data_IF_440279042211
#
_entry.id   IF_440279042211
#
_cell.length_a   1.000
_cell.length_b   1.000
_cell.length_c   1.000
_cell.angle_alpha   90.00
_cell.angle_beta   90.00
_cell.angle_gamma   90.00
#
_symmetry.space_group_name_H-M   'P 1'
#
loop_
_entity.id
_entity.type
_entity.pdbx_description
1 polymer ?
#
# COMPACT_ATOMS: atom_id res chain seq x y z
N UNK A 1 -6.02 24.56 -7.37
CA UNK A 1 -6.46 23.70 -7.99
C UNK A 1 -6.75 23.03 -7.10
N UNK A 2 -7.86 22.25 -7.44
CA UNK A 2 -7.90 21.02 -5.87
C UNK A 2 -7.11 19.48 -6.16
N UNK A 3 -6.61 19.53 -5.35
CA UNK A 3 -5.89 18.17 -5.30
C UNK A 3 -6.50 16.83 -5.41
N UNK A 4 -6.38 16.35 -6.44
CA UNK A 4 -6.72 14.94 -6.27
C UNK A 4 -5.93 13.38 -5.86
N UNK A 5 -6.81 12.26 -5.29
CA UNK A 5 -6.15 11.09 -4.77
C UNK A 5 -6.47 10.22 -5.44
N UNK A 6 -5.82 9.34 -5.45
CA UNK A 6 -5.80 7.60 -5.97
C UNK A 6 -5.43 6.82 -4.93
N UNK A 7 -6.80 5.71 -4.84
CA UNK A 7 -6.29 4.54 -4.39
C UNK A 7 -5.12 3.70 -5.54
N UNK A 8 -4.23 3.42 -4.93
CA UNK A 8 -3.14 2.99 -5.75
C UNK A 8 -3.27 0.95 -5.04
N UNK A 9 -3.98 0.20 -6.21
CA UNK A 9 -4.03 -0.72 -5.53
C UNK A 9 -3.82 -2.08 -7.08
N UNK A 10 -3.01 -3.43 -6.63
CA UNK A 10 -2.62 -4.31 -7.20
C UNK A 10 -3.59 -4.94 -8.82
N UNK A 11 -3.06 -4.45 -10.01
CA UNK A 11 -3.84 -4.57 -11.04
C UNK A 11 -3.59 -7.21 -11.34
N UNK A 12 -4.55 -6.87 -10.71
CA UNK A 12 -4.78 -8.94 -10.13
C UNK A 12 -5.43 -9.61 -11.50
N UNK A 13 -5.79 -8.70 -12.53
CA UNK A 13 -6.62 -9.21 -14.13
C UNK A 13 -4.89 -9.13 -15.03
N UNK A 14 -3.49 -8.84 -14.41
CA UNK A 14 -3.03 -8.52 -15.41
C UNK A 14 -2.68 -9.89 -15.98
N UNK A 15 -2.45 -10.59 -17.46
CA UNK A 15 -2.16 -11.72 -17.71
C UNK A 15 -1.06 -12.37 -17.42
N UNK A 16 -0.48 -13.57 -17.00
CA UNK A 16 0.71 -13.73 -16.75
C UNK A 16 1.37 -13.30 -15.50
N UNK A 17 0.99 -12.70 -14.87
CA UNK A 17 1.41 -12.12 -13.58
C UNK A 17 1.79 -13.13 -12.59
N UNK A 18 2.85 -13.00 -11.59
CA UNK A 18 3.40 -13.36 -10.66
C UNK A 18 2.54 -13.65 -9.66
N UNK A 19 2.40 -14.22 -8.39
CA UNK A 19 2.25 -14.05 -7.19
C UNK A 19 3.29 -14.23 -5.88
N UNK A 20 2.78 -13.25 -5.28
CA UNK A 20 3.69 -12.98 -4.18
C UNK A 20 3.38 -13.14 -2.56
N UNK A 21 4.09 -14.55 -1.71
CA UNK A 21 3.61 -14.33 -0.38
C UNK A 21 3.98 -13.40 0.38
N UNK A 22 3.76 -13.48 1.83
CA UNK A 22 4.11 -12.65 2.69
C UNK A 22 5.84 -12.83 2.99
N UNK A 23 6.12 -11.42 3.41
CA UNK A 23 7.60 -11.23 3.54
C UNK A 23 7.97 -12.11 4.71
N UNK A 24 9.30 -12.74 4.75
CA UNK A 24 9.58 -13.36 5.64
C UNK A 24 11.35 -13.21 5.82
N UNK A 25 11.85 -13.58 7.21
CA UNK A 25 12.92 -14.01 7.57
C UNK A 25 13.87 -14.32 5.93
N UNK A 26 15.62 -14.45 5.91
CA UNK A 26 16.20 -14.70 5.49
C UNK A 26 15.79 -15.74 5.31
N UNK A 27 15.41 -17.27 6.04
CA UNK A 27 15.97 -18.60 6.61
C UNK A 27 14.35 -18.99 6.30
N UNK A 28 13.08 -18.25 5.80
CA UNK A 28 12.16 -18.20 5.37
C UNK A 28 11.40 -18.39 6.76
N UNK A 29 11.61 -17.98 7.87
CA UNK A 29 10.86 -17.87 8.93
C UNK A 29 9.83 -16.80 8.77
N UNK A 30 8.51 -16.77 9.51
CA UNK A 30 7.52 -15.11 9.68
C UNK A 30 8.26 -13.98 10.11
N UNK A 31 7.76 -13.21 10.21
CA UNK A 31 7.79 -11.96 10.81
C UNK A 31 6.86 -12.29 11.87
N UNK A 32 7.51 -11.65 13.17
CA UNK A 32 6.71 -11.34 14.42
C UNK A 32 5.66 -10.95 14.02
N UNK A 33 5.97 -9.59 13.77
CA UNK A 33 4.65 -8.41 13.06
C UNK A 33 4.70 -8.31 11.52
N UNK A 34 4.25 -9.52 11.21
CA UNK A 34 4.15 -9.02 9.48
C UNK A 34 2.89 -7.44 8.84
N UNK A 35 2.04 -7.72 9.57
CA UNK A 35 1.18 -6.11 9.46
C UNK A 35 2.13 -4.75 9.57
N UNK A 36 3.04 -4.72 10.33
CA UNK A 36 3.76 -3.90 10.14
C UNK A 36 4.28 -2.65 9.02
N UNK A 37 4.01 -3.05 7.85
CA UNK A 37 4.40 -3.50 6.46
C UNK A 37 2.87 -1.70 6.27
N UNK A 38 1.73 -2.13 6.57
CA UNK A 38 0.77 -1.42 6.44
C UNK A 38 0.04 -0.59 7.35
N UNK A 39 0.48 -0.19 8.63
CA UNK A 39 0.10 0.01 9.56
C UNK A 39 0.05 2.04 9.10
N UNK A 40 0.26 2.36 8.66
CA UNK A 40 0.69 3.66 8.23
C UNK A 40 2.13 4.82 9.06
N UNK A 41 3.21 3.52 9.71
CA UNK A 41 3.95 4.75 10.42
C UNK A 41 5.20 3.85 10.14
N UNK A 42 6.25 4.23 10.27
CA UNK A 42 7.81 4.16 9.73
C UNK A 42 7.86 3.06 10.74
N UNK A 43 8.62 2.19 10.38
CA UNK A 43 9.32 0.60 10.54
C UNK A 43 10.93 0.77 11.58
N UNK A 44 11.20 0.08 11.89
CA UNK A 44 12.34 -0.44 12.03
C UNK A 44 13.17 -1.46 10.98
N UNK A 45 13.67 -0.56 10.14
CA UNK A 45 14.45 -1.27 9.06
C UNK A 45 14.87 -3.10 9.39
N UNK A 46 14.55 -3.77 8.80
CA UNK A 46 14.99 -5.28 9.29
C UNK A 46 15.92 -5.34 8.31
N UNK A 47 17.28 -6.20 8.93
CA UNK A 47 18.45 -6.36 7.84
C UNK A 47 18.51 -6.80 6.67
N UNK A 48 17.71 -7.60 6.09
CA UNK A 48 17.06 -8.69 5.36
C UNK A 48 15.59 -9.02 5.34
N UNK A 49 14.85 -9.35 4.15
CA UNK A 49 13.81 -9.44 4.17
C UNK A 49 13.92 -10.29 2.84
N UNK A 50 13.15 -11.59 2.55
CA UNK A 50 12.56 -12.26 0.95
C UNK A 50 10.65 -12.07 1.13
N UNK A 51 11.02 -11.68 -0.25
CA UNK A 51 9.36 -11.87 -0.82
C UNK A 51 9.52 -12.94 -1.56
N UNK A 52 8.74 -14.46 -1.25
CA UNK A 52 8.84 -15.58 -1.77
C UNK A 52 7.59 -15.35 -3.31
N UNK A 53 7.93 -16.02 -4.50
CA UNK A 53 7.10 -16.27 -5.48
C UNK A 53 6.06 -17.61 -5.20
N UNK A 54 4.75 -17.21 -4.59
CA UNK A 54 4.39 -18.42 -4.91
C UNK A 54 4.12 -18.85 -5.80
N UNK A 55 3.35 -18.11 -7.25
CA UNK A 55 3.19 -18.28 -8.26
C UNK A 55 4.01 -17.84 -9.43
N UNK A 56 4.87 -18.60 -10.43
CA UNK A 56 5.50 -18.19 -10.76
C UNK A 56 5.36 -17.33 -12.61
N UNK A 57 5.31 -16.34 -12.45
CA UNK A 57 4.99 -15.47 -13.62
C UNK A 57 5.94 -14.22 -14.26
N UNK A 58 5.41 -13.58 -14.83
CA UNK A 58 5.97 -12.35 -15.21
C UNK A 58 6.12 -11.11 -14.16
N UNK A 59 7.39 -10.74 -13.95
CA UNK A 59 7.95 -9.38 -12.65
C UNK A 59 6.83 -8.77 -13.27
N UNK A 60 6.41 -7.57 -12.03
CA UNK A 60 5.35 -6.03 -12.47
C UNK A 60 6.07 -5.07 -11.53
N UNK A 61 5.98 -4.11 -12.16
CA UNK A 61 6.70 -3.23 -11.37
C UNK A 61 6.29 -2.62 -9.89
N UNK A 62 4.69 -2.84 -9.47
CA UNK A 62 3.47 -3.11 -8.54
C UNK A 62 3.25 -4.01 -8.51
N UNK A 63 3.25 -4.52 -7.13
CA UNK A 63 2.57 -5.78 -6.54
C UNK A 63 2.10 -5.72 -5.21
N UNK A 64 0.80 -6.53 -5.16
CA UNK A 64 0.42 -6.37 -3.14
C UNK A 64 1.21 -8.13 -2.93
N UNK A 65 1.78 -8.15 -2.17
CA UNK A 65 2.23 -9.27 -1.58
C UNK A 65 1.60 -9.85 -0.54
N UNK A 66 1.43 -11.04 -0.46
CA UNK A 66 0.25 -11.34 1.29
C UNK A 66 -0.30 -10.88 1.79
N UNK A 67 -0.30 -10.29 3.19
CA UNK A 67 -1.31 -9.38 4.11
C UNK A 67 -1.23 -7.59 3.15
N UNK A 68 -1.58 -7.39 1.82
CA UNK A 68 -1.70 -6.19 0.92
C UNK A 68 0.00 -5.26 1.82
N UNK A 69 1.15 -6.30 1.53
CA UNK A 69 2.45 -5.55 1.59
C UNK A 69 2.69 -5.08 0.15
N UNK A 70 2.87 -3.67 0.32
CA UNK A 70 3.39 -2.55 -1.26
C UNK A 70 4.67 -3.18 -1.69
N UNK A 71 4.88 -4.31 -2.40
CA UNK A 71 5.84 -4.42 -3.08
C UNK A 71 6.30 -3.96 -4.46
N UNK A 72 7.60 -2.72 -4.47
CA UNK A 72 7.51 -2.35 -5.84
C UNK A 72 8.91 -2.15 -6.87
N UNK A 73 9.37 -2.56 -7.62
CA UNK A 73 10.56 -2.55 -8.32
C UNK A 73 10.84 -1.09 -8.31
N UNK A 74 12.29 -1.18 -8.12
CA UNK A 74 13.04 -0.01 -7.54
C UNK A 74 13.01 1.29 -8.51
N UNK A 75 12.54 0.86 -9.93
CA UNK A 75 12.24 2.30 -10.74
C UNK A 75 11.29 2.96 -10.51
N UNK A 76 10.27 2.06 -10.34
CA UNK A 76 8.94 3.60 -10.00
C UNK A 76 8.99 3.77 -8.07
N UNK A 77 9.97 2.64 -7.66
CA UNK A 77 10.09 3.25 -5.86
C UNK A 77 11.10 4.68 -5.74
N UNK A 78 11.66 5.09 -6.94
CA UNK A 78 12.79 6.12 -6.93
C UNK A 78 11.45 7.56 -6.99
N UNK A 79 10.15 7.44 -7.95
CA UNK A 79 8.99 8.05 -8.05
C UNK A 79 8.48 8.89 -6.42
N UNK A 80 8.64 7.63 -5.51
CA UNK A 80 7.62 8.03 -4.28
C UNK A 80 9.33 9.01 -3.67
N UNK A 81 10.16 8.80 -3.66
CA UNK A 81 11.42 9.04 -2.86
C UNK A 81 11.51 10.81 -3.24
N UNK A 82 11.25 10.88 -4.64
CA UNK A 82 10.95 12.09 -5.15
C UNK A 82 10.26 13.13 -4.58
N UNK A 83 8.95 12.20 -5.39
CA UNK A 83 7.87 13.20 -4.77
C UNK A 83 7.02 13.08 -3.68
N UNK A 84 7.68 11.86 -2.63
CA UNK A 84 7.24 11.86 -1.42
C UNK A 84 7.78 11.67 -0.12
N UNK A 85 9.35 11.96 0.31
CA UNK A 85 10.50 11.35 0.79
C UNK A 85 9.85 11.17 1.86
N UNK A 86 9.23 12.39 2.30
CA UNK A 86 8.70 12.42 4.18
C UNK A 86 7.14 11.55 4.40
N UNK A 87 6.76 11.25 3.24
CA UNK A 87 5.29 10.09 3.68
C UNK A 87 5.82 8.57 3.46
N UNK A 88 7.20 7.91 2.97
CA UNK A 88 7.10 6.99 2.65
C UNK A 88 9.11 6.57 3.34
N UNK A 89 8.96 5.42 3.30
CA UNK A 89 10.35 4.39 4.01
C UNK A 89 10.48 3.47 2.93
N UNK A 90 11.62 3.06 1.99
CA UNK A 90 11.82 1.58 1.32
C UNK A 90 12.94 0.95 2.20
N UNK A 91 12.36 -0.04 2.60
CA UNK A 91 12.79 -1.39 2.80
C UNK A 91 13.58 -2.54 1.48
N UNK A 92 14.37 -2.62 1.09
CA UNK A 92 14.65 -3.39 0.34
C UNK A 92 14.85 -4.89 0.96
N UNK A 93 14.28 -5.72 -0.36
CA UNK A 93 13.95 -7.02 -0.12
C UNK A 93 14.80 -7.74 -1.41
N UNK A 94 15.09 -9.25 -0.71
CA UNK A 94 15.33 -10.31 -1.91
C UNK A 94 14.11 -10.67 -2.61
N UNK A 95 13.78 -10.94 -3.58
CA UNK A 95 12.67 -11.57 -4.31
C UNK A 95 13.54 -12.75 -5.01
N UNK A 96 13.34 -14.08 -4.09
CA UNK A 96 14.33 -15.32 -5.28
C UNK A 96 13.99 -15.42 -6.53
N UNK A 97 15.23 -15.41 -7.25
CA UNK A 97 15.18 -16.08 -8.49
C UNK A 97 14.76 -14.53 -9.13
N UNK A 98 14.84 -13.77 -9.10
CA UNK A 98 14.82 -12.38 -9.89
C UNK A 98 16.03 -11.17 -9.58
N UNK A 99 16.31 -11.18 -10.77
CA UNK A 99 17.74 -10.27 -10.59
C UNK A 99 17.57 -8.91 -10.52
N UNK A 100 16.31 -8.66 -10.72
CA UNK A 100 15.76 -6.92 -10.25
C UNK A 100 16.17 -6.63 -9.06
N UNK A 101 15.94 -5.09 -8.13
CA UNK A 101 15.60 -4.88 -7.01
C UNK A 101 14.11 -4.55 -6.96
N UNK A 102 13.91 -4.82 -5.58
CA UNK A 102 12.69 -5.06 -4.49
C UNK A 102 12.69 -3.78 -4.25
N UNK A 103 11.59 -3.66 -3.33
CA UNK A 103 11.50 -2.57 -1.92
C UNK A 103 10.57 -2.96 -1.74
N UNK A 104 10.07 -3.17 -0.56
CA UNK A 104 8.86 -2.65 -0.06
C UNK A 104 8.51 -1.46 0.55
N UNK A 105 7.68 -0.71 -0.05
CA UNK A 105 6.82 0.47 0.42
C UNK A 105 6.35 0.73 1.33
N UNK A 106 6.76 1.58 2.35
CA UNK A 106 6.07 1.64 3.76
C UNK A 106 5.73 3.06 3.57
N UNK A 107 4.35 3.17 3.53
CA UNK A 107 3.59 4.80 3.58
C UNK A 107 3.16 5.35 4.89
N UNK A 108 4.44 6.21 5.34
CA UNK A 108 4.66 6.60 6.92
C UNK A 108 3.40 7.52 7.45
N UNK A 109 2.53 7.71 6.66
CA UNK A 109 1.63 8.62 7.08
C UNK A 109 -0.10 7.70 7.27
N UNK A 110 -0.37 8.14 8.24
CA UNK A 110 -1.75 8.05 8.80
C UNK A 110 -2.92 8.95 9.05
N UNK A 111 -3.84 9.06 8.37
CA UNK A 111 -4.39 10.06 8.35
C UNK A 111 -5.85 10.27 8.43
N UNK A 112 -6.60 11.07 9.26
CA UNK A 112 -7.88 11.23 9.96
C UNK A 112 -8.11 11.94 8.36
N UNK A 113 -8.74 11.39 7.11
CA UNK A 113 -9.12 12.17 6.12
C UNK A 113 -10.42 11.13 5.22
N UNK A 114 -10.62 10.28 5.80
CA UNK A 114 -12.13 9.22 5.34
C UNK A 114 -13.67 10.66 5.01
N UNK A 115 -13.77 11.42 3.94
CA UNK A 115 -15.06 11.58 4.16
C UNK A 115 -16.52 10.67 3.80
N UNK A 116 -16.77 10.59 5.32
CA UNK A 116 -17.83 9.21 5.73
C UNK A 116 -19.55 9.66 5.17
N UNK A 117 -19.75 11.31 4.74
CA UNK A 117 -21.03 11.41 4.13
C UNK A 117 -20.49 11.40 2.91
N UNK A 118 -19.29 11.18 2.18
CA UNK A 118 -18.86 10.75 0.29
C UNK A 118 -18.96 9.50 0.29
N UNK A 119 -18.62 9.00 1.38
CA UNK A 119 -18.11 7.05 1.02
C UNK A 119 -19.77 6.57 2.28
N UNK A 120 -19.55 5.10 1.17
CA UNK A 120 -20.28 4.04 1.90
C UNK A 120 -19.82 3.38 2.87
N UNK A 121 -19.56 4.39 4.25
CA UNK A 121 -19.27 3.21 5.26
C UNK A 121 -19.89 2.73 6.54
N UNK A 122 -19.75 1.60 6.67
CA UNK A 122 -20.05 0.60 7.55
C UNK A 122 -19.32 0.83 9.12
N UNK A 123 -19.91 0.58 10.22
CA UNK A 123 -18.73 0.46 11.30
C UNK A 123 -19.89 -0.45 12.52
N UNK A 124 -18.35 -1.47 13.16
CA UNK A 124 -18.95 -2.37 13.87
C UNK A 124 -20.17 -2.02 14.85
N UNK A 125 -20.77 -2.89 15.24
CA UNK A 125 -22.20 -2.51 16.65
C UNK A 125 -22.33 -3.40 17.66
N UNK A 126 -22.75 -3.22 18.51
CA UNK A 126 -22.65 -3.90 19.69
C UNK A 126 -23.20 -5.32 19.04
N UNK A 127 -24.55 -5.51 18.21
CA UNK A 127 -24.92 -6.77 17.53
C UNK A 127 -23.79 -7.72 16.78
N UNK A 128 -22.97 -7.14 16.22
CA UNK A 128 -21.63 -8.05 15.90
C UNK A 128 -21.17 -9.12 16.59
N UNK A 129 -21.13 -8.56 18.21
CA UNK A 129 -20.53 -9.40 18.99
C UNK A 129 -19.20 -9.44 19.28
N UNK A 130 -18.37 -8.47 18.38
CA UNK A 130 -16.97 -8.26 18.80
C UNK A 130 -16.70 -6.63 19.64
N UNK A 131 -16.79 -6.64 20.87
CA UNK A 131 -17.09 -5.34 21.56
C UNK A 131 -15.56 -4.23 21.24
N UNK A 132 -14.52 -5.25 21.36
CA UNK A 132 -13.20 -3.99 20.90
C UNK A 132 -13.01 -3.03 19.99
N UNK A 133 -13.89 -3.80 18.77
CA UNK A 133 -14.18 -2.87 17.06
C UNK A 133 -15.21 -2.18 17.16
N UNK A 134 -16.10 -2.08 18.15
CA UNK A 134 -17.36 -1.16 18.16
C UNK A 134 -17.49 0.10 17.71
N UNK A 135 -17.67 0.78 17.21
CA UNK A 135 -17.47 2.01 16.96
C UNK A 135 -16.05 1.99 15.52
N UNK A 136 -15.14 1.26 15.15
CA UNK A 136 -15.01 1.23 14.41
C UNK A 136 -15.10 0.98 13.05
N UNK A 137 -14.41 1.24 11.75
CA UNK A 137 -15.12 0.74 10.21
C UNK A 137 -14.66 -0.55 10.36
N UNK A 138 -16.11 -1.06 9.80
CA UNK A 138 -16.66 -2.39 9.03
C UNK A 138 -16.26 -2.81 7.40
N UNK A 139 -16.90 -1.63 7.17
CA UNK A 139 -16.87 -1.47 5.49
C UNK A 139 -16.34 0.03 5.32
N UNK A 140 -15.61 0.08 4.52
CA UNK A 140 -15.51 1.16 3.82
C UNK A 140 -15.96 1.02 1.72
N UNK A 141 -16.58 1.34 1.32
CA UNK A 141 -16.87 1.24 -0.11
C UNK A 141 -17.01 2.58 -0.62
N UNK A 142 -16.61 2.81 -2.12
CA UNK A 142 -17.03 3.86 -2.67
C UNK A 142 -16.10 4.63 -1.77
N UNK A 143 -14.65 4.73 -1.51
CA UNK A 143 -14.17 5.44 -1.06
C UNK A 143 -13.69 7.07 -1.12
N UNK A 144 -13.83 8.23 -0.34
CA UNK A 144 -14.30 9.77 -1.01
C UNK A 144 -12.87 9.68 0.52
N UNK A 145 -12.23 10.79 0.30
CA UNK A 145 -11.22 11.76 0.81
C UNK A 145 -11.43 12.96 1.41
N UNK A 146 -11.53 13.52 1.98
CA UNK A 146 -11.31 15.20 2.32
C UNK A 146 -10.45 16.11 1.61
N UNK A 147 -9.97 16.52 1.07
CA UNK A 147 -8.38 17.10 0.45
C UNK A 147 -7.77 17.79 1.71
N UNK A 148 -8.77 18.77 2.52
CA UNK A 148 -8.85 19.67 3.48
C UNK A 148 -7.88 18.87 4.51
N UNK A 149 -8.18 17.60 4.93
CA UNK A 149 -7.24 17.36 6.19
C UNK A 149 -6.21 16.08 5.82
N UNK A 150 -5.70 16.33 4.52
CA UNK A 150 -4.62 15.50 4.00
C UNK A 150 -3.52 16.53 4.03
N UNK A 151 -3.66 17.68 4.41
CA UNK A 151 -2.23 18.67 4.75
C UNK A 151 -1.46 18.85 3.69
N UNK A 152 -0.39 18.32 3.59
CA UNK A 152 1.09 18.52 2.64
C UNK A 152 1.39 16.78 1.94
N UNK A 153 0.82 15.99 2.22
CA UNK A 153 1.14 14.22 2.30
C UNK A 153 0.27 14.41 0.90
N UNK A 154 1.37 13.26 0.16
CA UNK A 154 1.45 12.73 -1.08
C UNK A 154 1.17 11.59 -1.46
N UNK A 155 1.58 10.93 -0.65
CA UNK A 155 1.60 9.43 0.40
C UNK A 155 1.00 8.88 1.28
N UNK A 156 -0.14 8.41 1.34
CA UNK A 156 -0.71 8.13 2.92
C UNK A 156 -1.88 6.71 3.08
N UNK A 157 -1.91 6.62 4.06
CA UNK A 157 -2.91 5.54 4.55
C UNK A 157 -4.26 6.25 5.37
N UNK A 158 -5.46 5.76 5.62
CA UNK A 158 -6.28 6.50 5.94
C UNK A 158 -6.28 5.53 7.77
N UNK A 159 -6.46 6.44 8.55
CA UNK A 159 -6.88 6.26 9.72
C UNK A 159 -7.99 5.26 10.40
N UNK A 160 -8.20 4.23 10.74
CA UNK A 160 -8.88 3.57 10.79
C UNK A 160 -9.73 2.40 9.86
N UNK A 161 -8.68 2.67 8.58
CA UNK A 161 -9.20 2.21 7.37
C UNK A 161 -7.56 2.31 6.52
N UNK A 162 -6.66 1.37 7.36
CA UNK A 162 -5.23 1.62 6.37
C UNK A 162 -5.10 0.64 5.32
N UNK A 163 -5.89 -0.23 5.30
CA UNK A 163 -5.67 -1.12 3.73
C UNK A 163 -5.36 -0.56 2.46
N UNK A 164 -6.06 0.61 1.90
CA UNK A 164 -6.03 1.13 0.74
C UNK A 164 -4.41 1.88 1.23
N UNK A 165 -3.95 1.64 -0.17
CA UNK A 165 -2.52 2.73 -0.36
C UNK A 165 -3.33 4.00 -1.08
N UNK A 166 -3.26 5.36 -0.43
CA UNK A 166 -3.58 6.30 -1.21
C UNK A 166 -2.11 7.47 -1.27
N UNK A 167 -2.92 8.09 -2.77
CA UNK A 167 -1.47 8.28 -3.67
C UNK A 167 -2.06 9.73 -4.66
N UNK A 168 -0.95 10.88 -4.16
CA UNK A 168 -1.63 11.99 -4.88
C UNK A 168 -1.55 12.12 -6.56
N UNK A 169 -2.44 12.42 -7.22
CA UNK A 169 -2.26 12.53 -8.57
C UNK A 169 -0.65 12.88 -9.36
N UNK A 170 0.18 13.74 -8.59
CA UNK A 170 1.92 13.75 -9.64
C UNK A 170 2.57 12.50 -9.23
N UNK A 171 1.94 11.43 -7.89
CA UNK A 171 3.04 10.08 -8.02
C UNK A 171 2.34 9.48 -8.70
N UNK A 172 1.01 9.41 -9.04
CA UNK A 172 0.35 8.48 -9.92
C UNK A 172 0.53 9.12 -11.51
N UNK A 173 1.00 9.82 -11.78
CA UNK A 173 1.45 10.60 -12.79
C UNK A 173 2.91 10.21 -13.47
N UNK A 174 3.47 10.16 -12.26
CA UNK A 174 4.73 10.19 -12.28
C UNK A 174 5.12 8.35 -12.45
N UNK A 175 4.05 7.65 -12.30
CA UNK A 175 4.24 6.27 -12.36
C UNK A 175 3.47 5.86 -13.76
N UNK A 176 2.89 6.06 -14.59
CA UNK A 176 2.11 6.05 -15.60
C UNK A 176 2.84 6.68 -16.43
N UNK A 177 3.81 7.43 -16.56
CA UNK A 177 4.90 7.96 -17.31
C UNK A 177 5.93 7.15 -17.46
N UNK A 178 6.06 5.73 -16.11
CA UNK A 178 7.30 5.18 -16.20
C UNK A 178 6.89 3.65 -17.19
N UNK A 179 5.33 3.93 -17.51
CA UNK A 179 4.67 2.78 -17.95
C UNK A 179 4.53 1.66 -16.97
N UNK A 180 4.45 1.68 -15.62
CA UNK A 180 4.35 0.65 -14.60
C UNK A 180 3.32 -0.18 -15.21
N UNK A 181 3.97 -1.60 -14.24
CA UNK A 181 3.04 -2.59 -14.81
C UNK A 181 2.78 -2.70 -13.12
N UNK A 182 1.23 -3.76 -13.45
CA UNK A 182 0.76 -4.31 -11.82
C UNK A 182 0.05 -3.39 -11.01
N UNK A 183 0.00 -1.97 -11.33
CA UNK A 183 -1.02 -0.95 -10.89
C UNK A 183 -2.16 -0.59 -11.70
N UNK A 184 -3.00 -0.25 -10.62
CA UNK A 184 -4.16 0.65 -10.88
C UNK A 184 -4.61 1.79 -10.11
N UNK A 185 -5.33 2.48 -10.58
CA UNK A 185 -5.45 3.70 -10.15
C UNK A 185 -7.35 3.93 -9.78
N UNK A 186 -7.83 4.17 -8.79
CA UNK A 186 -9.29 4.01 -8.55
C UNK A 186 -9.17 5.64 -7.97
N UNK A 187 -10.05 6.90 -8.37
CA UNK A 187 -10.29 8.02 -7.64
C UNK A 187 -10.92 7.89 -6.13
N UNK A 188 -10.20 8.68 -5.56
CA UNK A 188 -10.83 8.62 -4.56
C UNK A 188 -10.97 10.14 -3.81
#
# INVERSE_FOLDING_TARGET
>A
MSRRFFELHDDVQQPGRWHLTHPTQPDGAELEDPWQFTEGRSIAVPPRLRVPIDVPGRPLDFSLAGLSVPLVHVRIANVFLERAPQDVQLVPVEVPGQPDQYCILVVTRLLECIDERASRVRFWSEEDGIPEKVGQYSSVRDLHVDPARIANARAFRAKGWPGPLLISEEIKQGLESLKTTGALFTPV
#
